data_IF_433946012350
#
_entry.id   IF_433946012350
#
_cell.length_a   1.000
_cell.length_b   1.000
_cell.length_c   1.000
_cell.angle_alpha   90.00
_cell.angle_beta   90.00
_cell.angle_gamma   90.00
#
_symmetry.space_group_name_H-M   'P 1'
#
loop_
_entity.id
_entity.type
_entity.pdbx_description
1 polymer ?
#
# COMPACT_ATOMS: atom_id res chain seq x y z
N UNK A 1 31.69 -43.92 -20.55
CA UNK A 1 30.09 -43.83 -20.15
C UNK A 1 30.04 -43.62 -18.90
N UNK A 2 30.45 -44.07 -17.46
CA UNK A 2 29.76 -43.54 -16.33
C UNK A 2 30.30 -42.29 -16.09
N UNK A 3 31.58 -41.99 -15.97
CA UNK A 3 32.21 -40.83 -15.93
C UNK A 3 31.08 -39.41 -16.72
N UNK A 4 30.59 -39.72 -17.65
CA UNK A 4 30.22 -38.53 -18.70
C UNK A 4 28.79 -38.41 -18.60
N UNK A 5 27.54 -38.91 -17.74
CA UNK A 5 26.31 -39.53 -17.13
C UNK A 5 26.30 -38.93 -16.19
N UNK A 6 27.59 -38.88 -15.30
CA UNK A 6 27.77 -37.79 -14.02
C UNK A 6 27.50 -36.82 -13.99
N UNK A 7 28.79 -36.45 -15.09
CA UNK A 7 28.80 -34.69 -15.37
C UNK A 7 27.58 -34.31 -16.10
N UNK A 8 26.79 -35.36 -16.77
CA UNK A 8 25.61 -34.30 -17.57
C UNK A 8 24.25 -34.52 -15.78
N UNK A 9 24.41 -34.93 -15.21
CA UNK A 9 23.47 -35.31 -13.99
C UNK A 9 23.83 -33.90 -13.23
N UNK A 10 25.07 -33.75 -13.09
CA UNK A 10 26.02 -32.22 -12.58
C UNK A 10 25.37 -31.21 -12.76
N UNK A 11 25.84 -30.95 -14.76
CA UNK A 11 25.28 -30.19 -15.35
C UNK A 11 23.63 -29.70 -15.30
N UNK A 12 22.66 -30.72 -15.77
CA UNK A 12 21.01 -30.37 -15.21
C UNK A 12 20.87 -30.08 -13.69
N UNK A 13 21.51 -30.26 -12.72
CA UNK A 13 21.44 -29.14 -11.32
C UNK A 13 21.83 -27.68 -11.31
N UNK A 14 22.32 -27.65 -12.11
CA UNK A 14 23.25 -26.37 -12.43
C UNK A 14 21.89 -24.77 -13.27
N UNK A 15 20.87 -25.75 -14.00
CA UNK A 15 19.67 -24.97 -14.86
C UNK A 15 18.12 -25.13 -14.02
N UNK A 16 18.42 -25.08 -12.38
CA UNK A 16 17.39 -24.69 -11.59
C UNK A 16 18.02 -23.46 -11.21
N UNK A 17 17.95 -22.36 -11.84
CA UNK A 17 18.42 -21.14 -11.59
C UNK A 17 16.82 -20.32 -11.53
N UNK A 18 17.09 -18.95 -10.63
CA UNK A 18 16.28 -18.05 -10.34
C UNK A 18 14.76 -18.00 -11.01
N UNK A 19 13.96 -18.58 -10.20
CA UNK A 19 12.45 -18.77 -10.06
C UNK A 19 11.95 -17.27 -9.85
N UNK A 20 11.71 -16.38 -11.11
CA UNK A 20 10.98 -15.86 -10.40
C UNK A 20 9.50 -15.79 -9.31
N UNK A 21 9.88 -14.69 -7.87
CA UNK A 21 8.97 -15.54 -7.12
C UNK A 21 7.41 -15.28 -7.40
N UNK A 22 6.60 -16.33 -7.20
CA UNK A 22 5.29 -16.30 -7.76
C UNK A 22 4.73 -15.20 -7.22
N UNK A 23 3.92 -14.52 -8.04
CA UNK A 23 2.92 -13.55 -7.84
C UNK A 23 2.02 -13.66 -6.30
N UNK A 24 1.60 -14.93 -6.12
CA UNK A 24 1.39 -15.36 -4.97
C UNK A 24 1.92 -15.28 -3.86
N UNK A 25 3.10 -16.02 -3.71
CA UNK A 25 4.20 -15.67 -2.47
C UNK A 25 4.50 -14.24 -2.66
N UNK A 26 4.38 -13.42 -3.78
CA UNK A 26 5.00 -12.27 -2.68
C UNK A 26 3.90 -11.24 -2.09
N UNK A 27 2.43 -11.68 -2.92
CA UNK A 27 1.48 -11.48 -1.68
C UNK A 27 1.29 -11.48 -0.62
N UNK A 28 1.57 -13.07 -0.40
CA UNK A 28 1.61 -13.72 1.08
C UNK A 28 2.85 -13.09 1.97
N UNK A 29 4.00 -12.69 1.24
CA UNK A 29 5.19 -12.49 2.30
C UNK A 29 4.52 -10.93 2.38
N UNK A 30 3.98 -10.08 1.35
CA UNK A 30 3.52 -8.50 1.72
C UNK A 30 2.90 -8.15 2.71
N UNK A 31 1.29 -9.45 2.56
CA UNK A 31 0.60 -9.69 4.10
C UNK A 31 0.83 -10.27 5.53
N UNK A 32 2.11 -10.67 5.50
CA UNK A 32 2.52 -11.26 6.77
C UNK A 32 3.25 -10.14 7.25
N UNK A 33 4.04 -9.12 5.84
CA UNK A 33 4.73 -7.77 6.62
C UNK A 33 4.25 -6.72 7.04
N UNK A 34 3.24 -6.70 6.65
CA UNK A 34 1.78 -5.49 6.84
C UNK A 34 1.32 -5.89 8.59
N UNK A 35 0.90 -6.99 8.24
CA UNK A 35 0.01 -7.66 9.57
C UNK A 35 0.88 -7.70 10.67
N UNK A 36 1.98 -8.00 10.56
CA UNK A 36 3.46 -7.74 11.60
C UNK A 36 3.89 -6.35 12.12
N UNK A 37 3.38 -5.14 11.24
CA UNK A 37 4.60 -3.95 11.43
C UNK A 37 3.84 -3.37 12.88
N UNK A 38 4.84 -2.99 13.82
CA UNK A 38 4.75 -2.24 14.71
C UNK A 38 3.92 -0.11 14.45
N UNK A 39 4.33 0.25 13.39
CA UNK A 39 4.77 1.59 12.43
C UNK A 39 5.20 0.94 11.17
N UNK A 40 4.64 2.05 10.36
CA UNK A 40 5.04 2.52 9.22
C UNK A 40 4.59 3.91 8.59
N UNK A 41 5.11 4.17 7.77
CA UNK A 41 5.32 5.06 6.46
C UNK A 41 5.27 4.96 5.38
N UNK A 42 4.40 5.54 4.66
CA UNK A 42 4.42 5.79 3.42
C UNK A 42 4.25 6.93 2.71
N UNK A 43 4.55 7.44 1.51
CA UNK A 43 4.24 8.45 0.49
C UNK A 43 3.10 7.81 -1.05
N UNK A 44 2.57 8.98 -1.29
CA UNK A 44 2.32 8.53 -2.38
C UNK A 44 1.04 9.91 -3.18
N UNK A 45 0.58 9.58 -4.26
CA UNK A 45 0.08 9.89 -4.86
C UNK A 45 -1.65 9.42 -5.25
N UNK A 46 -2.64 10.52 -4.74
CA UNK A 46 -3.91 10.40 -5.15
C UNK A 46 -4.81 10.95 -6.03
N UNK A 47 -5.13 10.21 -7.00
CA UNK A 47 -6.02 11.30 -7.80
C UNK A 47 -7.63 11.13 -7.69
N UNK A 48 -8.62 11.79 -7.60
CA UNK A 48 -9.72 12.09 -7.54
C UNK A 48 -10.74 12.13 -8.41
N UNK A 49 -11.24 10.81 -9.24
CA UNK A 49 -11.60 12.04 -10.73
C UNK A 49 -13.46 12.12 -10.19
N UNK A 50 -14.00 13.61 -10.37
CA UNK A 50 -15.47 13.60 -10.86
C UNK A 50 -15.49 14.16 -11.41
N UNK A 51 -16.54 13.25 -12.59
CA UNK A 51 -17.21 13.79 -13.94
C UNK A 51 -15.48 14.32 -15.11
N UNK A 52 -15.24 15.64 -15.04
CA UNK A 52 -14.15 16.14 -16.23
C UNK A 52 -13.32 16.63 -14.90
N UNK A 53 -13.42 17.02 -13.59
CA UNK A 53 -12.69 17.38 -12.53
C UNK A 53 -11.91 16.20 -11.81
N UNK A 54 -10.01 16.68 -12.12
CA UNK A 54 -9.35 15.49 -11.54
C UNK A 54 -8.46 16.75 -10.20
N UNK A 55 -8.79 15.69 -8.93
CA UNK A 55 -8.06 16.45 -7.71
C UNK A 55 -6.86 15.68 -7.32
N UNK A 56 -5.73 16.52 -7.89
CA UNK A 56 -4.39 15.33 -7.21
C UNK A 56 -3.98 16.02 -5.83
N UNK A 57 -3.78 14.78 -5.41
CA UNK A 57 -3.18 15.29 -3.72
C UNK A 57 -1.70 14.20 -3.41
N UNK A 58 -0.94 14.96 -2.96
CA UNK A 58 0.11 14.04 -2.26
C UNK A 58 0.31 13.88 -1.13
N UNK A 59 -0.16 12.45 -0.51
CA UNK A 59 -0.64 11.77 0.76
C UNK A 59 0.99 11.52 1.08
N UNK A 60 0.69 11.33 2.92
CA UNK A 60 1.77 11.01 4.04
C UNK A 60 0.71 10.25 4.91
N UNK A 61 1.04 8.87 5.28
CA UNK A 61 0.31 8.01 5.86
C UNK A 61 1.64 7.74 6.80
N UNK A 62 1.31 7.86 8.61
CA UNK A 62 2.01 7.42 9.21
C UNK A 62 1.20 6.92 10.02
N UNK A 63 1.60 5.47 10.85
CA UNK A 63 0.46 4.22 11.46
C UNK A 63 1.78 4.12 12.67
N UNK A 64 0.80 4.22 13.66
CA UNK A 64 1.44 3.12 14.97
C UNK A 64 0.70 2.18 15.27
N UNK A 65 0.68 1.51 15.70
CA UNK A 65 -0.15 0.07 16.28
C UNK A 65 -0.83 0.64 17.22
N UNK A 66 -2.11 0.02 17.81
CA UNK A 66 -3.53 0.03 18.21
C UNK A 66 -3.76 1.58 17.58
N UNK A 67 -3.99 1.51 16.28
CA UNK A 67 -4.58 2.21 15.43
C UNK A 67 -4.40 4.13 16.03
N UNK A 68 -2.87 4.29 15.93
CA UNK A 68 -3.06 5.76 15.40
C UNK A 68 -2.25 5.95 14.43
N UNK A 69 -3.29 6.61 13.64
CA UNK A 69 -2.73 7.32 12.26
C UNK A 69 -2.57 8.94 12.26
N UNK A 70 -1.96 9.28 11.88
CA UNK A 70 -1.76 10.86 10.90
C UNK A 70 -1.69 10.59 9.46
N UNK A 71 -2.50 11.11 9.28
CA UNK A 71 -2.13 11.00 7.30
C UNK A 71 -3.07 12.38 6.85
N UNK A 72 -1.31 12.97 6.10
CA UNK A 72 -1.44 14.37 5.51
C UNK A 72 -2.04 14.23 4.28
N UNK A 73 -2.40 15.41 3.95
CA UNK A 73 -3.28 15.31 2.26
C UNK A 73 -3.10 16.49 1.89
N UNK A 74 -2.22 16.96 0.87
CA UNK A 74 -2.17 18.16 0.49
C UNK A 74 -2.54 17.86 -1.03
N UNK A 75 -3.62 18.83 -1.51
CA UNK A 75 -3.41 19.20 -3.03
C UNK A 75 -3.01 19.97 -3.73
N UNK A 76 -2.93 19.15 -4.59
CA UNK A 76 -1.43 20.13 -5.65
C UNK A 76 -1.52 21.23 -6.51
N UNK A 77 -2.79 21.50 -6.62
CA UNK A 77 -3.47 22.79 -7.45
C UNK A 77 -3.27 23.99 -6.68
N UNK A 78 -3.97 23.72 -5.59
CA UNK A 78 -4.13 25.10 -4.47
C UNK A 78 -3.00 24.91 -2.79
N UNK A 79 -2.69 23.79 -2.65
CA UNK A 79 -1.30 23.89 -1.57
C UNK A 79 -2.38 23.42 -0.67
N UNK A 80 -3.89 23.13 -0.44
CA UNK A 80 -4.88 22.91 0.56
C UNK A 80 -3.90 21.96 1.09
N UNK A 81 -3.98 21.78 2.74
CA UNK A 81 -3.87 20.76 3.49
C UNK A 81 -4.50 20.24 4.51
N UNK A 82 -5.13 19.35 4.47
CA UNK A 82 -5.78 18.54 5.43
C UNK A 82 -5.12 17.38 6.28
N UNK A 83 -4.88 17.89 7.55
CA UNK A 83 -4.63 16.55 8.78
C UNK A 83 -5.29 15.61 9.13
N UNK A 84 -5.78 14.56 8.74
CA UNK A 84 -6.42 13.46 9.58
C UNK A 84 -5.24 12.59 11.09
N UNK A 85 -5.62 13.57 11.73
CA UNK A 85 -5.06 12.18 13.29
C UNK A 85 -6.27 11.49 13.94
N UNK A 86 -5.65 10.21 14.50
CA UNK A 86 -6.54 8.99 15.23
C UNK A 86 -5.59 8.99 16.00
N UNK A 87 -5.88 8.77 17.69
CA UNK A 87 -5.65 8.88 19.10
C UNK A 87 -6.42 8.00 19.44
N UNK A 88 -5.73 7.90 20.81
CA UNK A 88 -6.59 7.46 21.76
C UNK A 88 -7.86 8.30 22.14
N UNK A 89 -7.85 9.48 22.13
CA UNK A 89 -8.88 10.51 22.52
C UNK A 89 -9.91 10.52 21.43
N UNK A 90 -9.77 9.87 20.03
CA UNK A 90 -10.79 10.21 19.05
C UNK A 90 -9.70 10.40 17.88
N UNK A 91 -11.15 10.79 16.61
CA UNK A 91 -10.10 10.81 15.42
C UNK A 91 -10.53 12.71 14.99
N UNK A 92 -9.45 12.99 14.14
CA UNK A 92 -9.82 14.55 14.36
C UNK A 92 -9.84 15.09 12.75
N UNK A 93 -10.27 15.81 12.39
CA UNK A 93 -9.49 16.30 11.09
C UNK A 93 -9.12 18.05 10.67
N UNK A 94 -8.09 18.32 11.23
CA UNK A 94 -7.16 19.62 10.95
C UNK A 94 -7.17 20.09 9.67
N UNK A 95 -7.39 21.51 9.40
CA UNK A 95 -7.20 22.36 8.14
C UNK A 95 -6.09 23.88 8.61
N UNK A 96 -4.95 23.54 8.51
CA UNK A 96 -3.83 24.25 8.91
C UNK A 96 -4.41 25.24 8.57
N UNK A 97 -4.23 25.73 7.56
CA UNK A 97 -4.51 26.91 6.27
C UNK A 97 -5.84 27.89 7.30
N UNK A 98 -6.82 27.24 7.89
CA UNK A 98 -7.83 27.98 8.63
C UNK A 98 -7.81 28.02 10.46
N UNK A 99 -6.61 27.15 10.84
CA UNK A 99 -6.64 27.28 12.17
C UNK A 99 -7.43 26.93 12.55
N UNK A 100 -8.40 25.67 12.15
CA UNK A 100 -9.42 24.54 12.58
C UNK A 100 -8.90 23.46 12.73
N UNK A 101 -9.82 22.80 13.57
CA UNK A 101 -9.84 21.20 14.19
C UNK A 101 -11.61 20.76 14.11
N UNK A 102 -11.66 19.35 13.84
CA UNK A 102 -12.46 19.13 14.21
C UNK A 102 -12.46 17.65 14.94
N UNK A 103 -13.23 17.20 15.43
CA UNK A 103 -13.42 16.03 16.57
C UNK A 103 -14.60 15.14 15.80
N UNK A 104 -14.43 14.16 14.91
CA UNK A 104 -15.68 13.51 14.77
C UNK A 104 -16.32 12.48 15.85
N UNK A 105 -17.35 12.06 15.82
CA UNK A 105 -18.03 11.75 16.17
C UNK A 105 -18.74 10.20 16.34
N UNK A 106 -18.13 10.20 15.20
CA UNK A 106 -18.12 8.73 14.46
C UNK A 106 -16.76 7.76 14.71
N UNK A 107 -17.03 6.83 14.53
CA UNK A 107 -15.98 5.48 14.46
C UNK A 107 -14.90 5.40 13.58
N UNK A 108 -13.45 5.20 13.25
CA UNK A 108 -12.80 5.09 12.78
C UNK A 108 -13.59 4.75 11.27
N UNK A 109 -13.70 4.79 9.80
CA UNK A 109 -14.49 4.79 9.12
C UNK A 109 -13.34 3.42 8.08
N UNK A 110 -13.87 1.87 8.81
CA UNK A 110 -13.10 0.51 7.69
C UNK A 110 -13.87 0.19 6.98
N UNK A 111 -14.09 1.23 5.57
CA UNK A 111 -14.39 1.56 4.69
C UNK A 111 -13.39 1.48 3.19
N UNK A 112 -13.66 1.14 2.11
CA UNK A 112 -13.00 2.27 1.00
C UNK A 112 -12.78 3.16 0.79
N UNK A 113 -13.02 4.05 1.64
CA UNK A 113 -13.07 5.42 1.32
C UNK A 113 -12.00 6.35 1.42
N UNK A 114 -10.59 5.13 2.22
CA UNK A 114 -9.85 5.72 2.52
C UNK A 114 -8.74 4.54 1.84
N UNK A 115 -8.60 4.87 0.80
CA UNK A 115 -7.41 4.24 -0.38
C UNK A 115 -6.35 3.82 -0.36
N UNK A 116 -5.45 4.73 0.84
CA UNK A 116 -4.39 5.35 0.74
C UNK A 116 -3.50 4.69 2.17
N UNK A 117 -4.67 4.01 2.65
CA UNK A 117 -4.18 3.25 3.75
C UNK A 117 -3.30 1.39 3.53
N UNK A 118 -2.33 1.59 3.86
CA UNK A 118 -1.96 0.17 3.12
C UNK A 118 -2.57 -1.03 3.98
N UNK A 119 -3.50 -1.29 4.21
CA UNK A 119 -4.61 -2.29 4.88
C UNK A 119 -5.70 -2.26 4.22
N UNK A 120 -5.78 -1.36 3.54
CA UNK A 120 -6.70 -0.73 2.63
C UNK A 120 -6.48 -1.91 1.12
N UNK A 121 -5.03 -1.26 0.73
CA UNK A 121 -4.12 -1.66 -0.54
C UNK A 121 -4.03 -3.18 -0.24
N UNK A 122 -3.82 -3.91 0.68
CA UNK A 122 -3.77 -4.98 0.86
C UNK A 122 -4.93 -5.78 0.48
N UNK A 123 -6.19 -5.49 1.07
CA UNK A 123 -7.29 -5.66 0.91
C UNK A 123 -7.62 -5.75 -0.98
N UNK A 124 -7.41 -4.64 -1.50
CA UNK A 124 -7.58 -5.01 -2.97
C UNK A 124 -6.34 -5.86 -3.44
N UNK A 125 -5.42 -5.44 -3.08
CA UNK A 125 -4.61 -6.50 -3.92
C UNK A 125 -5.15 -8.07 -3.67
N UNK A 126 -5.04 -8.56 -2.69
CA UNK A 126 -5.98 -9.86 -2.36
C UNK A 126 -6.68 -9.89 -3.10
N UNK A 127 -7.99 -9.35 -3.30
CA UNK A 127 -9.48 -9.41 -3.89
C UNK A 127 -9.31 -9.35 -5.42
N UNK A 128 -8.40 -8.44 -6.17
CA UNK A 128 -8.14 -8.65 -7.80
C UNK A 128 -7.25 -9.82 -7.99
N UNK A 129 -8.16 -10.25 -8.60
CA UNK A 129 -8.07 -12.15 -9.29
C UNK A 129 -6.77 -11.98 -10.73
N UNK A 130 -7.47 -10.02 -11.05
CA UNK A 130 -6.38 -9.49 -12.27
C UNK A 130 -5.16 -8.90 -11.91
N UNK A 131 -4.79 -8.87 -10.25
CA UNK A 131 -3.74 -7.84 -10.42
C UNK A 131 -2.64 -8.07 -11.36
N UNK A 132 -1.86 -7.54 -11.62
CA UNK A 132 -0.34 -7.41 -12.29
C UNK A 132 1.04 -7.37 -10.98
N UNK A 133 2.02 -8.26 -11.18
CA UNK A 133 2.84 -8.10 -10.22
C UNK A 133 4.15 -8.11 -10.90
N UNK A 134 5.00 -6.92 -10.91
CA UNK A 134 6.19 -6.75 -12.01
C UNK A 134 7.63 -7.06 -11.29
N UNK A 135 8.61 -7.18 -11.02
CA UNK A 135 9.88 -7.46 -10.34
C UNK A 135 10.80 -6.65 -11.08
N UNK A 136 11.16 -5.54 -10.42
CA UNK A 136 12.38 -4.76 -11.22
C UNK A 136 13.32 -4.66 -9.72
N UNK A 137 14.47 -5.27 -10.23
CA UNK A 137 15.48 -5.37 -9.54
C UNK A 137 14.90 -6.02 -7.87
N UNK A 138 14.51 -5.07 -6.55
CA UNK A 138 14.51 -5.38 -5.49
C UNK A 138 13.42 -4.66 -4.81
N UNK A 139 12.61 -4.29 -6.19
CA UNK A 139 11.43 -3.77 -5.92
C UNK A 139 10.37 -4.60 -6.73
N UNK A 140 9.07 -4.22 -5.86
CA UNK A 140 7.76 -4.84 -6.93
C UNK A 140 7.12 -3.72 -7.29
N UNK A 141 6.26 -3.70 -8.44
CA UNK A 141 5.16 -2.90 -8.82
C UNK A 141 3.84 -3.71 -8.95
N UNK A 142 3.27 -3.57 -8.14
CA UNK A 142 1.83 -3.95 -8.15
C UNK A 142 0.54 -3.14 -7.98
N UNK A 143 0.24 -3.99 -9.49
CA UNK A 143 -1.06 -3.38 -9.97
C UNK A 143 -2.60 -3.81 -9.75
N UNK A 144 -3.27 -3.28 -9.36
CA UNK A 144 -4.99 -3.53 -8.92
C UNK A 144 -5.94 -2.42 -9.23
N UNK A 145 -6.74 -3.26 -9.68
CA UNK A 145 -8.47 -2.56 -10.06
C UNK A 145 -8.75 -2.49 -7.97
N UNK A 146 -9.71 -1.45 -7.73
CA UNK A 146 -10.66 -0.88 -6.54
C UNK A 146 -11.66 -1.39 -7.53
N UNK A 147 -12.44 -1.19 -5.92
CA UNK A 147 -13.83 -1.21 -6.48
C UNK A 147 -14.60 -0.28 -5.33
N UNK A 148 -14.12 1.25 -5.97
CA UNK A 148 -14.70 1.86 -5.18
C UNK A 148 -16.04 2.62 -6.28
#
# INVERSE_FOLDING_TARGET
MKKTFLIFILAVIFLTGCGKTSSSKVVEEFDKKINNLKSYYVEGVMELINNEDIYTYNVKVSYKKNDYYKIDLVNTTNNHEQVILRNDTGIYVITPSLNKSFKFQSEWPYNNSQAYLLETLLSDIKSDKERKIEQNNNEYVITVKTNY
#
